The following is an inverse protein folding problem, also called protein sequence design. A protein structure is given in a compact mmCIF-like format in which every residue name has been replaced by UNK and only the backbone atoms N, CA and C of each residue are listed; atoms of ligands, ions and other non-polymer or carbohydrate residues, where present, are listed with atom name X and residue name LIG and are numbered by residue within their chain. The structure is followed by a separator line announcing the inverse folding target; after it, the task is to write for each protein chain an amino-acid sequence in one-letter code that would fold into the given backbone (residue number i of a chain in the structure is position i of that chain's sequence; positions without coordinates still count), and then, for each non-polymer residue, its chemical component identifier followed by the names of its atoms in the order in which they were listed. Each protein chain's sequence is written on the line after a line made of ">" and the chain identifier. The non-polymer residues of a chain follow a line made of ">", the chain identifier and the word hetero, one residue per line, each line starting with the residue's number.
data_IF_873674876756
#
_entry.id   IF_873674876756
#
_cell.length_a   1.000
_cell.length_b   1.000
_cell.length_c   1.000
_cell.angle_alpha   90.00
_cell.angle_beta   90.00
_cell.angle_gamma   90.00
#
_symmetry.space_group_name_H-M   'P 1'
#
loop_
_entity.id
_entity.type
_entity.pdbx_description
1 polymer ?
#
# COMPACT_ATOMS: atom_id res chain seq x y z
N UNK A 1 44.53 -26.25 34.63
CA UNK A 1 43.16 -25.56 34.97
C UNK A 1 42.96 -24.49 34.50
N UNK A 2 41.98 -24.31 33.37
CA UNK A 2 41.58 -23.05 33.15
C UNK A 2 40.34 -22.80 33.27
N UNK A 3 40.05 -21.83 34.63
CA UNK A 3 38.33 -22.04 34.86
C UNK A 3 37.90 -20.74 33.64
N UNK A 4 37.08 -21.29 32.64
CA UNK A 4 36.53 -20.39 31.63
C UNK A 4 35.58 -19.85 32.62
N UNK A 5 35.36 -18.56 33.01
CA UNK A 5 34.71 -17.61 33.54
C UNK A 5 33.31 -17.58 32.99
N UNK A 6 32.32 -17.73 33.22
CA UNK A 6 31.12 -18.16 32.70
C UNK A 6 29.95 -16.37 32.71
N UNK A 7 30.52 -15.93 31.92
CA UNK A 7 30.08 -14.65 31.16
C UNK A 7 28.52 -14.67 30.62
N UNK A 8 27.77 -13.81 31.34
CA UNK A 8 25.98 -14.45 30.82
C UNK A 8 26.51 -13.56 29.60
N UNK A 9 25.39 -14.49 28.62
CA UNK A 9 25.96 -14.11 26.92
C UNK A 9 24.54 -13.06 26.80
N UNK A 10 25.05 -11.51 26.62
CA UNK A 10 24.72 -10.42 26.09
C UNK A 10 24.58 -10.25 25.08
N UNK A 11 23.21 -10.07 24.29
CA UNK A 11 22.68 -9.64 22.69
C UNK A 11 23.24 -7.83 22.86
N UNK A 12 23.90 -7.84 21.97
CA UNK A 12 24.54 -6.80 21.60
C UNK A 12 24.52 -6.19 20.48
N UNK A 13 23.23 -5.06 19.81
CA UNK A 13 23.32 -4.66 18.51
C UNK A 13 24.64 -4.00 17.73
N UNK A 14 25.04 -4.64 16.89
CA UNK A 14 26.19 -4.28 16.03
C UNK A 14 26.47 -3.05 15.48
N UNK A 15 25.34 -2.75 15.38
CA UNK A 15 25.06 -1.14 14.24
C UNK A 15 25.09 0.07 15.21
N UNK A 16 25.53 -0.15 16.36
CA UNK A 16 25.90 1.35 17.40
C UNK A 16 27.19 0.68 18.17
N UNK A 17 27.67 1.59 18.73
CA UNK A 17 29.38 1.83 19.61
C UNK A 17 28.98 1.47 20.84
N UNK A 18 27.52 1.59 21.64
CA UNK A 18 27.17 0.98 22.55
C UNK A 18 26.48 0.12 23.27
N UNK A 19 26.37 -0.94 21.83
CA UNK A 19 25.76 -2.22 21.43
C UNK A 19 24.20 -2.43 21.97
N UNK A 20 23.69 -1.07 22.11
CA UNK A 20 21.96 -0.41 22.81
C UNK A 20 21.14 -0.90 21.52
N UNK A 21 19.98 -1.51 21.17
CA UNK A 21 19.26 -1.28 20.36
C UNK A 21 18.35 -0.32 20.14
N UNK A 22 18.08 0.72 19.03
CA UNK A 22 17.32 1.33 18.74
C UNK A 22 16.41 1.51 17.81
N UNK A 23 15.22 2.00 17.44
CA UNK A 23 14.37 2.26 16.43
C UNK A 23 15.12 2.82 15.61
N UNK A 24 15.85 4.75 15.78
CA UNK A 24 16.63 5.02 15.16
C UNK A 24 17.71 4.53 14.31
N UNK A 25 18.63 3.59 15.39
CA UNK A 25 19.72 3.12 14.75
C UNK A 25 19.03 1.88 13.51
N UNK A 26 18.17 1.34 13.80
CA UNK A 26 17.55 0.11 12.98
C UNK A 26 17.01 0.97 11.38
N UNK A 27 16.78 2.21 11.75
CA UNK A 27 16.23 2.74 10.56
C UNK A 27 17.29 3.59 9.61
N UNK A 28 18.47 4.21 10.82
CA UNK A 28 19.65 4.15 9.51
C UNK A 28 20.25 3.30 9.17
N UNK A 29 20.40 2.20 9.42
CA UNK A 29 21.12 1.47 9.56
C UNK A 29 20.40 0.64 7.60
N UNK A 30 18.55 0.82 7.82
CA UNK A 30 18.13 0.01 6.56
C UNK A 30 18.15 1.48 5.43
N UNK A 31 18.20 2.66 5.41
CA UNK A 31 18.23 4.14 4.56
C UNK A 31 19.53 3.70 4.44
N UNK A 32 20.71 3.41 5.03
CA UNK A 32 22.72 3.57 5.09
C UNK A 32 22.88 2.20 4.12
N UNK A 33 22.04 1.31 3.93
CA UNK A 33 22.40 0.15 2.76
C UNK A 33 22.24 0.21 1.31
N UNK A 34 23.35 0.71 0.33
CA UNK A 34 22.97 1.36 -1.09
C UNK A 34 22.70 0.50 -1.81
N UNK A 35 22.85 -1.03 -1.32
CA UNK A 35 22.79 -2.42 -2.10
C UNK A 35 21.44 -3.00 -2.49
N UNK A 36 20.17 -2.31 -1.97
CA UNK A 36 19.03 -2.34 -1.67
C UNK A 36 18.20 -1.14 -1.74
N UNK A 37 18.65 -0.31 -2.72
CA UNK A 37 17.32 0.63 -3.05
C UNK A 37 16.70 0.18 -4.03
N UNK A 38 16.07 -0.49 -3.42
CA UNK A 38 14.30 -0.47 -3.74
C UNK A 38 13.96 0.86 -3.39
N UNK A 39 14.43 1.94 -4.24
CA UNK A 39 13.75 3.40 -4.46
C UNK A 39 12.59 2.97 -3.76
N UNK A 40 11.62 3.11 -2.79
CA UNK A 40 10.61 3.19 -2.55
C UNK A 40 9.63 4.28 -3.35
N UNK A 41 9.21 3.72 -4.83
CA UNK A 41 8.83 4.37 -5.59
C UNK A 41 7.39 5.35 -5.18
N UNK A 42 6.75 4.91 -4.22
CA UNK A 42 5.67 6.25 -3.62
C UNK A 42 6.23 7.06 -2.37
N UNK A 43 7.18 7.81 -2.82
CA UNK A 43 7.48 8.74 -2.15
C UNK A 43 6.39 10.13 -2.32
N UNK A 44 5.63 9.92 -3.23
CA UNK A 44 4.55 11.01 -4.43
C UNK A 44 3.59 10.93 -3.35
N UNK A 45 2.83 9.86 -2.44
CA UNK A 45 2.38 9.85 -1.13
C UNK A 45 1.85 10.62 -0.27
N UNK A 46 2.87 10.82 0.10
CA UNK A 46 3.13 12.42 1.30
C UNK A 46 2.86 13.67 0.77
N UNK A 47 2.86 13.47 -0.58
CA UNK A 47 2.42 15.01 -1.57
C UNK A 47 0.40 14.87 -1.85
N UNK A 48 0.10 14.21 -1.33
CA UNK A 48 -1.08 14.10 -1.97
C UNK A 48 -2.51 14.61 -0.58
N UNK A 49 -2.54 15.54 -1.58
CA UNK A 49 -3.78 16.43 -0.75
C UNK A 49 -4.99 15.47 -0.07
N UNK A 50 -4.79 14.65 1.29
CA UNK A 50 -6.02 14.20 1.41
C UNK A 50 -5.80 13.84 3.03
N UNK A 51 -6.62 13.30 3.43
CA UNK A 51 -6.79 12.72 5.29
C UNK A 51 -5.80 11.92 5.55
N UNK A 52 -5.09 11.94 6.73
CA UNK A 52 -3.98 11.90 6.98
C UNK A 52 -4.08 9.73 6.94
N UNK A 53 -5.78 9.34 7.54
CA UNK A 53 -6.28 8.17 7.54
C UNK A 53 -6.09 7.35 5.81
N UNK A 54 -6.18 8.41 4.53
CA UNK A 54 -6.20 7.67 3.38
C UNK A 54 -4.89 8.12 2.80
N UNK A 55 -4.04 8.78 3.56
CA UNK A 55 -2.51 8.50 3.14
C UNK A 55 -1.65 7.52 3.44
N UNK A 56 -2.37 6.98 4.57
CA UNK A 56 -1.88 5.85 5.24
C UNK A 56 -2.47 4.28 4.52
N UNK A 57 -3.33 4.70 3.86
CA UNK A 57 -4.20 3.47 3.10
C UNK A 57 -3.32 3.50 1.24
N UNK A 58 -3.28 4.72 0.92
CA UNK A 58 -2.33 4.65 -0.59
C UNK A 58 -1.31 3.73 -0.30
N UNK A 59 -0.84 4.21 0.97
CA UNK A 59 0.94 3.98 1.23
C UNK A 59 0.58 2.52 1.43
N UNK A 60 -0.54 1.73 2.25
CA UNK A 60 -0.83 0.21 2.27
C UNK A 60 -1.19 -0.58 0.94
N UNK A 61 -1.81 -0.01 -0.13
CA UNK A 61 -2.04 -0.10 -1.39
C UNK A 61 -0.50 -0.27 -2.11
N UNK A 62 0.33 0.69 -2.30
CA UNK A 62 1.72 0.36 -2.94
C UNK A 62 2.72 -0.59 -2.19
N UNK A 63 2.12 -0.84 -0.88
CA UNK A 63 2.71 -1.90 -0.64
C UNK A 63 1.89 -3.11 -0.77
N UNK A 64 0.89 -3.27 -0.92
CA UNK A 64 0.24 -4.60 -1.26
C UNK A 64 -0.07 -5.28 -0.33
N UNK A 65 -0.49 -4.42 1.53
CA UNK A 65 -0.68 -4.70 2.47
C UNK A 65 -2.11 -4.20 3.03
N UNK A 66 -2.83 -3.61 2.41
CA UNK A 66 -3.80 -4.14 2.47
C UNK A 66 -5.00 -4.94 2.90
N UNK A 67 -5.55 -5.05 3.93
CA UNK A 67 -6.41 -6.37 4.43
C UNK A 67 -7.73 -6.69 3.86
N UNK A 68 -7.18 -6.79 2.27
CA UNK A 68 -8.20 -7.81 1.41
C UNK A 68 -7.92 -9.49 1.48
N UNK A 69 -8.85 -10.31 1.36
CA UNK A 69 -9.03 -11.37 1.36
C UNK A 69 -7.53 -12.17 1.21
N UNK A 70 -7.18 -12.23 -0.34
CA UNK A 70 -5.96 -12.36 -0.10
C UNK A 70 -4.55 -12.22 0.58
N UNK A 71 -4.40 -10.95 1.00
CA UNK A 71 -3.21 -10.69 2.38
C UNK A 71 -4.13 -11.58 3.77
N UNK A 72 -5.26 -11.63 3.78
CA UNK A 72 -5.49 -11.99 5.14
C UNK A 72 -5.44 -13.73 5.48
N UNK A 73 -5.47 -14.18 3.96
CA UNK A 73 -5.27 -15.68 4.08
C UNK A 73 -3.78 -15.92 4.23
N UNK A 74 -2.86 -14.92 3.81
CA UNK A 74 -1.44 -15.31 3.50
C UNK A 74 -1.21 -14.76 4.99
N UNK A 75 -1.49 -14.11 5.85
CA UNK A 75 -1.42 -14.11 7.16
C UNK A 75 -2.22 -15.03 8.02
N UNK A 76 -2.92 -16.42 7.42
CA UNK A 76 -3.04 -17.35 8.14
C UNK A 76 -4.42 -17.11 8.53
N UNK A 77 -5.12 -16.45 7.85
CA UNK A 77 -6.77 -16.15 8.55
C UNK A 77 -7.49 -17.13 7.71
N UNK A 78 -8.53 -18.05 8.49
CA UNK A 78 -8.93 -18.96 7.41
C UNK A 78 -10.23 -18.92 7.09
N UNK A 79 -10.09 -17.87 6.08
CA UNK A 79 -11.33 -17.44 5.09
C UNK A 79 -10.98 -17.76 3.95
N UNK A 80 -11.98 -17.37 2.47
CA UNK A 80 -11.64 -17.81 1.49
C UNK A 80 -11.35 -16.83 0.50
N UNK A 81 -10.07 -16.79 -0.31
CA UNK A 81 -9.73 -15.77 -1.07
C UNK A 81 -10.42 -15.04 -1.64
N UNK A 82 -11.83 -15.84 -2.13
CA UNK A 82 -12.22 -15.09 -3.22
C UNK A 82 -13.26 -13.94 -3.03
N UNK A 83 -13.48 -12.81 -3.78
CA UNK A 83 -13.71 -11.83 -3.55
C UNK A 83 -15.44 -12.20 -3.45
N UNK A 84 -16.10 -11.44 -2.21
CA UNK A 84 -17.48 -11.53 -1.63
C UNK A 84 -18.64 -11.23 -2.02
N UNK A 85 -18.42 -10.07 -3.20
CA UNK A 85 -18.55 -9.73 -4.48
C UNK A 85 -19.08 -10.40 -5.28
N UNK A 86 -18.33 -10.68 -6.18
CA UNK A 86 -18.41 -11.54 -7.06
C UNK A 86 -18.30 -12.82 -7.46
N UNK A 87 -17.65 -13.46 -6.45
CA UNK A 87 -17.08 -14.59 -6.02
C UNK A 87 -16.64 -15.66 -7.31
N UNK A 88 -16.05 -14.54 -7.52
CA UNK A 88 -15.63 -15.57 -9.10
C UNK A 88 -13.91 -15.37 -9.21
N UNK A 89 -13.23 -14.11 -8.75
CA UNK A 89 -11.45 -13.78 -8.23
C UNK A 89 -11.14 -13.65 -7.02
N UNK A 90 -9.80 -13.99 -7.15
CA UNK A 90 -9.24 -13.92 -5.60
C UNK A 90 -9.34 -11.93 -5.46
N UNK A 91 -9.86 -11.87 -4.43
CA UNK A 91 -9.57 -10.35 -3.84
C UNK A 91 -8.11 -9.84 -3.72
N UNK A 92 -7.95 -9.38 -4.61
CA UNK A 92 -6.41 -8.49 -4.31
C UNK A 92 -7.27 -6.94 -4.33
N UNK A 93 -6.05 -6.37 -3.76
CA UNK A 93 -6.49 -4.97 -3.93
C UNK A 93 -6.67 -4.37 -5.30
N UNK A 94 -6.19 -4.84 -6.44
CA UNK A 94 -6.04 -4.29 -7.56
C UNK A 94 -7.78 -4.69 -8.46
N UNK A 95 -8.06 -6.12 -7.95
CA UNK A 95 -9.33 -6.54 -8.30
C UNK A 95 -10.31 -6.01 -7.46
N UNK A 96 -10.10 -5.35 -6.08
CA UNK A 96 -11.69 -4.96 -5.36
C UNK A 96 -11.68 -3.40 -5.80
N UNK A 97 -10.33 -2.18 -6.40
CA UNK A 97 -10.46 -1.30 -6.60
C UNK A 97 -10.39 -0.89 -8.28
N UNK A 98 -10.66 -1.93 -9.10
CA UNK A 98 -10.26 -1.77 -10.88
C UNK A 98 -10.94 -2.63 -11.34
N UNK A 99 -10.97 -4.21 -11.04
CA UNK A 99 -11.76 -5.13 -11.89
C UNK A 99 -12.92 -5.64 -11.45
N UNK A 100 -13.51 -5.69 -10.09
CA UNK A 100 -14.45 -6.26 -9.36
C UNK A 100 -15.52 -5.41 -10.25
N UNK A 101 -16.62 -6.15 -10.48
CA UNK A 101 -17.58 -5.53 -11.04
C UNK A 101 -18.41 -4.31 -10.40
N UNK A 102 -18.33 -4.81 -9.20
CA UNK A 102 -18.75 -3.24 -8.11
C UNK A 102 -17.90 -1.80 -8.15
N UNK A 103 -16.58 -2.40 -8.04
CA UNK A 103 -15.67 -1.28 -8.31
C UNK A 103 -15.73 -0.70 -10.13
N UNK A 104 -16.42 -1.62 -11.29
CA UNK A 104 -16.86 -1.03 -12.18
C UNK A 104 -17.99 -0.50 -12.57
N UNK A 105 -19.06 -0.18 -11.73
CA UNK A 105 -20.18 -0.56 -11.86
C UNK A 105 -19.96 1.17 -10.94
N UNK A 106 -19.21 1.36 -9.82
CA UNK A 106 -18.87 2.45 -9.22
C UNK A 106 -18.20 3.62 -10.19
N UNK A 107 -17.22 3.26 -11.08
CA UNK A 107 -16.69 4.15 -12.25
C UNK A 107 -17.32 4.87 -13.10
N UNK A 108 -18.28 3.73 -13.68
CA UNK A 108 -19.19 3.89 -14.63
C UNK A 108 -20.26 4.97 -14.12
N UNK A 109 -20.66 4.98 -12.72
CA UNK A 109 -21.43 5.86 -12.34
C UNK A 109 -21.14 7.32 -12.32
N UNK A 110 -19.65 7.40 -11.84
CA UNK A 110 -18.78 8.32 -11.91
C UNK A 110 -18.35 9.09 -13.13
N UNK A 111 -19.31 8.44 -14.30
CA UNK A 111 -18.77 8.77 -15.80
C UNK A 111 -17.19 8.81 -16.23
N UNK A 112 -16.62 7.89 -15.56
CA UNK A 112 -14.99 7.89 -15.53
C UNK A 112 -14.74 6.70 -16.01
N UNK A 113 -15.78 5.57 -16.12
CA UNK A 113 -15.06 4.23 -17.01
C UNK A 113 -14.05 4.34 -18.16
N UNK A 114 -14.13 5.36 -18.68
CA UNK A 114 -12.88 5.78 -19.71
C UNK A 114 -11.74 5.85 -19.07
N UNK A 115 -11.32 5.70 -18.04
CA UNK A 115 -9.93 6.42 -17.41
C UNK A 115 -9.55 5.03 -17.36
N UNK A 116 -10.62 3.93 -17.08
CA UNK A 116 -10.12 2.36 -17.22
C UNK A 116 -10.04 1.19 -17.61
N UNK A 117 -10.26 1.97 -19.51
CA UNK A 117 -10.65 1.05 -20.18
C UNK A 117 -9.00 0.42 -20.81
N UNK A 118 -8.36 0.47 -20.47
CA UNK A 118 -6.78 -0.16 -20.47
C UNK A 118 -5.98 -0.47 -18.99
N UNK A 119 -7.33 -1.34 -18.19
CA UNK A 119 -6.54 -1.90 -16.76
C UNK A 119 -5.51 -2.74 -16.51
N UNK A 120 -5.38 -3.44 -17.89
CA UNK A 120 -4.51 -5.06 -18.46
C UNK A 120 -2.98 -4.01 -18.83
N UNK A 121 -3.44 -2.86 -19.47
CA UNK A 121 -2.02 -2.52 -19.87
C UNK A 121 -1.20 -1.46 -19.02
N UNK A 122 -2.07 -0.99 -17.88
CA UNK A 122 -0.95 -0.39 -17.10
C UNK A 122 -0.92 -1.38 -15.79
N UNK A 123 -0.08 -0.96 -14.94
CA UNK A 123 0.24 -1.46 -13.62
C UNK A 123 -0.95 -0.66 -12.60
N UNK A 124 -1.11 -1.67 -11.83
CA UNK A 124 -1.51 -1.16 -10.50
C UNK A 124 -1.35 -0.15 -9.89
N UNK A 125 0.09 0.16 -9.66
CA UNK A 125 1.13 1.24 -9.09
C UNK A 125 1.30 2.57 -9.88
N UNK A 126 0.65 2.00 -10.97
CA UNK A 126 1.17 3.43 -12.00
C UNK A 126 -0.03 4.23 -11.79
N UNK A 127 -1.53 3.02 -12.53
CA UNK A 127 -2.99 3.69 -12.00
C UNK A 127 -2.99 4.50 -11.06
N UNK A 128 -2.95 3.83 -9.74
CA UNK A 128 -3.13 4.50 -8.52
C UNK A 128 -1.77 6.08 -8.60
N UNK A 129 -0.53 6.00 -8.83
CA UNK A 129 -0.26 7.13 -9.06
C UNK A 129 -0.25 8.36 -9.94
N UNK A 130 -1.01 7.69 -10.89
CA UNK A 130 -1.68 8.97 -12.02
C UNK A 130 -2.64 9.77 -11.83
N UNK A 131 -3.83 8.58 -11.38
CA UNK A 131 -4.68 9.04 -10.47
C UNK A 131 -5.03 10.18 -9.62
N UNK A 132 -4.08 10.18 -8.36
CA UNK A 132 -3.39 10.71 -7.08
C UNK A 132 -3.12 11.81 -7.91
N UNK A 133 -2.27 12.02 -8.36
CA UNK A 133 -1.71 13.06 -9.13
C UNK A 133 -2.22 13.92 -10.18
N UNK A 134 -3.33 13.15 -10.48
CA UNK A 134 -4.04 14.35 -12.08
C UNK A 134 -4.51 15.84 -11.21
N UNK A 135 -4.53 17.12 -11.99
CA UNK A 135 -4.78 17.76 -12.12
C UNK A 135 -6.46 17.92 -12.90
N UNK A 136 -6.82 16.87 -13.15
CA UNK A 136 -7.85 16.99 -13.94
C UNK A 136 -9.03 17.54 -13.48
N UNK A 137 -9.74 18.84 -13.67
CA UNK A 137 -11.02 19.49 -13.21
C UNK A 137 -12.36 18.39 -13.51
N UNK A 138 -13.14 17.92 -12.42
CA UNK A 138 -14.55 17.41 -12.24
C UNK A 138 -15.45 18.50 -12.85
N UNK A 139 -16.64 17.51 -13.59
CA UNK A 139 -17.72 18.77 -13.23
C UNK A 139 -18.38 19.24 -12.03
N UNK A 140 -17.78 18.88 -10.97
CA UNK A 140 -17.88 19.60 -9.45
C UNK A 140 -17.36 21.02 -9.36
N UNK A 141 -15.79 21.21 -10.49
CA UNK A 141 -14.94 21.68 -9.58
C UNK A 141 -13.78 21.59 -8.73
N UNK A 142 -14.18 20.10 -8.72
CA UNK A 142 -13.04 19.31 -7.71
C UNK A 142 -11.82 18.86 -8.75
N UNK A 143 -10.51 18.85 -8.17
CA UNK A 143 -9.55 17.89 -9.10
C UNK A 143 -9.49 17.17 -8.50
N UNK A 144 -9.48 15.92 -9.77
CA UNK A 144 -9.36 14.57 -9.49
C UNK A 144 -8.64 13.65 -8.66
N UNK A 145 -7.42 14.52 -8.29
CA UNK A 145 -6.23 13.92 -7.73
C UNK A 145 -6.71 14.09 -5.87
N UNK A 146 -7.47 15.44 -6.11
CA UNK A 146 -8.33 15.23 -4.76
C UNK A 146 -9.42 14.27 -4.53
N UNK A 147 -10.06 14.05 -5.58
CA UNK A 147 -11.31 13.29 -5.27
C UNK A 147 -11.31 11.54 -5.13
N UNK A 148 -9.93 11.27 -6.56
CA UNK A 148 -9.62 9.64 -6.52
C UNK A 148 -9.38 9.25 -5.10
N UNK A 149 -8.03 9.31 -4.03
CA UNK A 149 -7.85 9.10 -3.22
C UNK A 149 -9.24 8.96 -2.02
N UNK A 150 -10.01 9.54 -2.11
CA UNK A 150 -11.35 9.05 -1.36
C UNK A 150 -12.43 8.40 -1.44
N UNK A 151 -12.44 8.56 -3.02
CA UNK A 151 -12.78 7.21 -3.81
C UNK A 151 -12.80 6.06 -3.67
N UNK A 152 -11.09 5.57 -3.87
CA UNK A 152 -10.55 4.18 -4.05
C UNK A 152 -11.00 3.82 -2.04
N UNK A 153 -10.56 4.94 -1.18
CA UNK A 153 -10.98 4.72 0.23
C UNK A 153 -11.84 4.04 0.31
N UNK A 154 -13.24 4.84 0.04
CA UNK A 154 -14.68 4.49 0.18
C UNK A 154 -14.82 2.64 -0.65
N UNK A 155 -14.34 2.65 -1.62
CA UNK A 155 -14.59 1.51 -2.50
C UNK A 155 -14.03 0.06 -1.67
N UNK A 156 -12.58 0.55 -0.88
CA UNK A 156 -12.54 -0.49 -0.03
C UNK A 156 -13.21 -0.54 1.59
N UNK A 157 -13.81 0.79 1.97
CA UNK A 157 -14.66 0.42 2.81
C UNK A 157 -15.79 -0.39 3.09
N UNK A 158 -16.64 -0.55 1.56
CA UNK A 158 -17.85 -1.19 1.36
C UNK A 158 -17.68 -2.81 0.79
#
# INVERSE_FOLDING_TARGET
>A
MQEFGGGEDMLLWKFTKDGEFSTNSTYLKIISNPGETNSFQGAWIWKVVSLPKIISFLWLCMHKSVPVRDVLVDRGMGCSRLCPVCKNQIESIDHLLRECVFARAFWSKMGVLHLFTNIHAQSFDDWLHENCISKRIQQNHIPWGIFFPFAVWNLWKH
#
